data_IF_993433308555
#
_entry.id   IF_993433308555
#
_cell.length_a   1.000
_cell.length_b   1.000
_cell.length_c   1.000
_cell.angle_alpha   90.00
_cell.angle_beta   90.00
_cell.angle_gamma   90.00
#
_symmetry.space_group_name_H-M   'P 1'
#
loop_
_entity.id
_entity.type
_entity.pdbx_description
1 polymer ?
#
# COMPACT_ATOMS: atom_id res chain seq x y z
N UNK A 1 14.56 -22.75 -23.59
CA UNK A 1 13.38 -21.75 -23.83
C UNK A 1 12.24 -21.64 -22.99
N UNK A 2 11.72 -22.57 -22.13
CA UNK A 2 10.98 -22.02 -21.10
C UNK A 2 11.31 -21.43 -20.06
N UNK A 3 12.39 -21.05 -19.80
CA UNK A 3 13.32 -20.36 -18.36
C UNK A 3 12.66 -19.10 -18.91
N UNK A 4 13.35 -18.63 -20.26
CA UNK A 4 13.70 -17.29 -20.58
C UNK A 4 11.71 -16.70 -20.78
N UNK A 5 11.00 -17.56 -21.02
CA UNK A 5 9.70 -17.45 -21.26
C UNK A 5 8.89 -16.97 -19.79
N UNK A 6 9.06 -17.58 -19.06
CA UNK A 6 9.02 -17.50 -17.71
C UNK A 6 9.17 -16.30 -16.84
N UNK A 7 10.96 -15.99 -16.95
CA UNK A 7 11.25 -14.90 -16.90
C UNK A 7 10.80 -13.54 -17.53
N UNK A 8 10.44 -13.43 -18.68
CA UNK A 8 9.45 -12.83 -19.18
C UNK A 8 8.33 -12.22 -18.75
N UNK A 9 7.20 -13.22 -18.89
CA UNK A 9 6.43 -13.66 -18.10
C UNK A 9 5.88 -12.58 -16.22
N UNK A 10 7.26 -13.27 -15.80
CA UNK A 10 7.57 -12.28 -14.59
C UNK A 10 7.97 -10.95 -14.47
N UNK A 11 9.00 -10.53 -15.54
CA UNK A 11 9.18 -9.09 -15.91
C UNK A 11 7.84 -8.38 -16.38
N UNK A 12 7.42 -8.89 -16.95
CA UNK A 12 5.80 -8.19 -17.49
C UNK A 12 5.15 -8.11 -16.60
N UNK A 13 4.90 -9.02 -15.69
CA UNK A 13 3.82 -8.76 -14.55
C UNK A 13 4.54 -7.88 -13.04
N UNK A 14 4.85 -7.67 -13.22
CA UNK A 14 6.01 -7.02 -12.22
C UNK A 14 5.70 -5.40 -12.72
N UNK A 15 6.32 -5.13 -14.10
CA UNK A 15 6.07 -3.97 -15.04
C UNK A 15 5.00 -3.25 -14.74
N UNK A 16 3.96 -4.38 -15.09
CA UNK A 16 2.41 -3.85 -15.24
C UNK A 16 2.15 -3.49 -13.53
N UNK A 17 2.56 -3.96 -13.06
CA UNK A 17 1.69 -3.44 -11.37
C UNK A 17 2.48 -2.37 -11.21
N UNK A 18 4.04 -2.27 -10.84
CA UNK A 18 4.62 -0.92 -10.83
C UNK A 18 4.67 0.06 -11.61
N UNK A 19 4.39 0.06 -13.02
CA UNK A 19 3.95 1.47 -13.94
C UNK A 19 3.33 1.47 -14.53
N UNK A 20 1.84 0.83 -14.31
CA UNK A 20 0.60 1.00 -14.64
C UNK A 20 0.73 0.73 -16.34
N UNK A 21 -0.01 1.98 -16.88
CA UNK A 21 -0.21 1.80 -18.77
C UNK A 21 1.19 1.68 -19.16
N UNK A 22 1.94 2.02 -18.64
CA UNK A 22 3.23 2.13 -19.31
C UNK A 22 4.34 0.86 -19.33
N UNK A 23 3.97 -0.12 -18.04
CA UNK A 23 4.02 -1.45 -17.89
C UNK A 23 3.39 -2.51 -18.67
N UNK A 24 1.95 -1.87 -19.10
CA UNK A 24 1.39 -2.75 -19.97
C UNK A 24 1.89 -2.61 -21.68
N UNK A 25 2.17 -1.48 -22.09
CA UNK A 25 2.96 -1.23 -23.35
C UNK A 25 4.19 -2.06 -23.52
N UNK A 26 4.88 -1.90 -22.58
CA UNK A 26 6.12 -2.67 -22.44
C UNK A 26 6.58 -4.38 -22.41
N UNK A 27 5.21 -4.45 -21.55
CA UNK A 27 4.92 -6.05 -21.59
C UNK A 27 4.53 -6.87 -23.33
N UNK A 28 3.43 -5.86 -23.94
CA UNK A 28 3.24 -6.37 -25.05
C UNK A 28 4.58 -6.03 -26.53
N UNK A 29 5.21 -5.08 -25.99
CA UNK A 29 6.38 -5.07 -26.76
C UNK A 29 7.26 -6.55 -26.79
N UNK A 30 7.53 -6.63 -25.28
CA UNK A 30 8.28 -7.79 -24.72
C UNK A 30 8.11 -9.33 -25.46
N UNK A 31 6.70 -9.33 -25.58
CA UNK A 31 5.64 -10.62 -25.81
C UNK A 31 5.74 -10.83 -27.46
N UNK A 32 5.55 -9.73 -28.20
CA UNK A 32 5.84 -9.46 -29.67
C UNK A 32 7.39 -10.02 -30.03
N UNK A 33 8.46 -9.08 -29.58
CA UNK A 33 9.60 -9.62 -29.76
C UNK A 33 10.04 -10.80 -29.33
N UNK A 34 9.18 -11.40 -28.28
CA UNK A 34 9.78 -13.08 -28.02
C UNK A 34 9.09 -14.13 -28.74
N UNK A 35 7.92 -13.58 -29.67
CA UNK A 35 7.08 -14.77 -30.81
C UNK A 35 8.00 -14.63 -32.39
N UNK A 36 8.73 -13.56 -32.54
CA UNK A 36 9.55 -13.25 -33.43
C UNK A 36 10.59 -13.82 -33.34
N UNK A 37 11.40 -13.61 -32.15
CA UNK A 37 12.67 -14.57 -32.07
C UNK A 37 12.26 -16.40 -32.23
N UNK A 38 11.10 -16.60 -31.00
CA UNK A 38 10.83 -18.00 -31.24
C UNK A 38 10.66 -18.58 -32.78
N UNK A 39 9.79 -17.76 -34.02
CA UNK A 39 9.78 -17.96 -34.99
C UNK A 39 11.30 -18.11 -35.59
N UNK A 40 11.80 -17.31 -35.56
CA UNK A 40 13.33 -17.18 -36.29
C UNK A 40 13.76 -18.62 -36.12
N UNK A 41 13.73 -19.17 -34.80
CA UNK A 41 14.70 -20.22 -34.25
C UNK A 41 14.11 -21.12 -34.47
N UNK A 42 13.08 -21.58 -34.84
CA UNK A 42 12.10 -22.61 -34.99
C UNK A 42 12.32 -23.16 -36.66
N UNK A 43 12.27 -21.46 -37.25
CA UNK A 43 12.55 -21.74 -38.57
C UNK A 43 14.32 -22.08 -38.82
N UNK A 44 14.90 -21.71 -38.44
CA UNK A 44 16.26 -21.75 -38.50
C UNK A 44 16.82 -23.70 -38.18
N UNK A 45 15.91 -24.04 -36.90
CA UNK A 45 15.64 -25.36 -36.61
C UNK A 45 15.27 -26.61 -37.42
N UNK A 46 14.09 -25.96 -38.06
CA UNK A 46 13.56 -26.56 -38.90
C UNK A 46 14.69 -26.93 -40.53
N UNK A 47 15.13 -25.68 -40.92
CA UNK A 47 16.06 -25.66 -41.78
C UNK A 47 17.27 -26.15 -41.92
N UNK A 48 17.19 -26.82 -40.70
CA UNK A 48 18.75 -27.97 -40.24
C UNK A 48 18.03 -29.23 -40.04
N UNK A 49 16.98 -29.43 -40.95
CA UNK A 49 16.39 -30.71 -40.77
C UNK A 49 16.08 -31.53 -39.07
N UNK A 50 15.74 -30.37 -38.59
CA UNK A 50 15.73 -31.04 -37.14
C UNK A 50 14.13 -31.65 -37.32
N UNK A 51 13.76 -33.02 -37.41
CA UNK A 51 12.18 -33.14 -36.63
C UNK A 51 12.29 -33.65 -35.37
N UNK A 52 12.55 -32.83 -34.44
CA UNK A 52 11.61 -33.04 -32.73
C UNK A 52 10.39 -33.22 -33.22
N UNK A 53 9.94 -34.74 -32.53
CA UNK A 53 8.41 -35.57 -32.40
C UNK A 53 7.86 -34.27 -31.69
N UNK A 54 6.70 -34.23 -32.44
CA UNK A 54 5.72 -32.81 -31.55
C UNK A 54 5.48 -33.21 -30.20
N UNK A 55 5.66 -32.31 -28.77
CA UNK A 55 5.25 -32.55 -27.31
C UNK A 55 3.82 -33.09 -27.51
N UNK A 56 3.22 -34.02 -26.92
CA UNK A 56 2.05 -34.57 -26.41
C UNK A 56 1.22 -33.69 -26.69
N UNK A 57 0.03 -33.39 -27.05
CA UNK A 57 -1.07 -32.77 -26.83
C UNK A 57 -1.57 -32.45 -24.83
N UNK A 58 -0.93 -33.61 -24.57
CA UNK A 58 -1.64 -33.44 -22.51
C UNK A 58 -0.23 -32.51 -22.38
N UNK A 59 1.01 -32.83 -22.24
CA UNK A 59 2.60 -32.52 -22.10
C UNK A 59 2.10 -30.50 -22.33
N UNK A 60 1.52 -30.37 -23.45
CA UNK A 60 1.07 -28.74 -23.49
C UNK A 60 0.58 -28.36 -22.90
N UNK A 61 -0.48 -29.04 -22.74
CA UNK A 61 -1.29 -28.24 -21.32
C UNK A 61 -0.91 -28.22 -20.00
N UNK A 62 0.12 -29.32 -20.02
CA UNK A 62 0.87 -29.51 -17.91
C UNK A 62 1.71 -28.24 -18.51
N UNK A 63 2.13 -28.18 -19.27
CA UNK A 63 3.24 -26.98 -19.49
C UNK A 63 2.38 -25.94 -19.29
N UNK A 64 1.36 -25.74 -19.89
CA UNK A 64 0.27 -24.31 -19.96
C UNK A 64 -0.10 -24.16 -18.68
N UNK A 65 -0.61 -25.16 -17.79
CA UNK A 65 -1.33 -25.07 -16.43
C UNK A 65 -0.05 -24.90 -15.44
N UNK A 66 1.35 -25.85 -15.32
CA UNK A 66 2.39 -25.54 -14.96
C UNK A 66 2.90 -23.59 -14.79
N UNK A 67 2.78 -23.23 -15.86
CA UNK A 67 2.78 -21.75 -16.31
C UNK A 67 2.10 -20.91 -15.51
N UNK A 68 0.61 -20.98 -15.65
CA UNK A 68 -0.62 -20.53 -15.00
C UNK A 68 -0.58 -20.14 -13.50
N UNK A 69 -0.23 -21.67 -12.99
CA UNK A 69 0.02 -21.81 -11.92
C UNK A 69 1.26 -21.22 -10.83
N UNK A 70 2.18 -21.22 -11.69
CA UNK A 70 3.73 -19.85 -11.33
C UNK A 70 3.54 -18.50 -11.52
N UNK A 71 2.56 -18.12 -12.21
CA UNK A 71 2.13 -16.78 -12.42
C UNK A 71 1.61 -16.55 -11.67
N UNK A 72 0.61 -17.09 -11.09
CA UNK A 72 -0.35 -17.08 -9.60
C UNK A 72 0.39 -16.92 -8.88
N UNK A 73 1.31 -17.86 -8.34
CA UNK A 73 1.87 -18.08 -7.12
C UNK A 73 2.58 -16.47 -6.72
N UNK A 74 3.51 -16.17 -7.83
CA UNK A 74 4.47 -14.95 -8.54
C UNK A 74 3.37 -13.80 -7.85
N UNK A 75 2.56 -13.38 -8.44
CA UNK A 75 1.31 -12.63 -8.73
C UNK A 75 1.23 -12.31 -6.75
N UNK A 76 0.59 -13.51 -6.10
CA UNK A 76 0.42 -13.57 -5.27
C UNK A 76 1.46 -12.74 -4.09
N UNK A 77 2.61 -13.35 -4.41
CA UNK A 77 4.00 -13.03 -3.15
C UNK A 77 4.19 -11.17 -4.32
N UNK A 78 4.15 -11.03 -5.06
CA UNK A 78 4.24 -9.48 -5.07
C UNK A 78 3.19 -8.42 -4.14
N UNK A 79 1.96 -9.08 -4.42
CA UNK A 79 0.83 -8.42 -3.24
C UNK A 79 1.15 -8.43 -2.16
N UNK A 80 1.75 -9.74 -1.67
CA UNK A 80 1.65 -9.66 -0.09
C UNK A 80 3.08 -8.70 0.19
N UNK A 81 4.37 -8.73 -0.57
CA UNK A 81 5.60 -8.09 -0.01
C UNK A 81 5.53 -6.40 -0.27
N UNK A 82 4.65 -6.19 -1.20
CA UNK A 82 4.85 -4.48 -1.53
C UNK A 82 3.19 -4.03 -0.78
N UNK A 83 1.94 -4.42 -0.87
CA UNK A 83 0.97 -3.91 -0.89
C UNK A 83 0.71 -3.93 0.81
N UNK A 84 0.83 -4.67 1.33
CA UNK A 84 0.55 -4.98 2.69
C UNK A 84 1.04 -3.52 3.58
N UNK A 85 2.53 -4.02 3.10
CA UNK A 85 3.13 -2.96 4.23
C UNK A 85 2.64 -1.43 3.43
N UNK A 86 2.98 -0.99 2.27
CA UNK A 86 2.41 -0.14 2.15
C UNK A 86 0.88 0.81 2.98
N UNK A 87 -0.31 -0.32 2.93
CA UNK A 87 -1.59 -0.18 3.62
C UNK A 87 -1.19 0.35 4.97
N UNK A 88 -0.20 -0.86 5.79
CA UNK A 88 0.12 -0.91 7.15
C UNK A 88 0.82 1.37 7.09
N UNK A 89 1.41 1.09 6.55
CA UNK A 89 1.87 2.80 6.82
C UNK A 89 1.23 3.79 6.47
N UNK A 90 0.30 3.46 5.54
CA UNK A 90 -0.68 4.34 5.04
C UNK A 90 -1.59 4.67 6.33
N UNK A 91 -1.99 3.32 6.62
CA UNK A 91 -2.66 3.65 7.94
C UNK A 91 -2.39 4.52 9.47
N UNK A 92 -1.18 4.31 9.30
CA UNK A 92 -0.54 4.76 10.79
C UNK A 92 -0.49 6.03 10.33
N UNK A 93 0.09 6.40 9.11
CA UNK A 93 0.05 7.79 8.30
C UNK A 93 -1.43 8.85 8.69
N UNK A 94 -2.39 7.95 8.39
CA UNK A 94 -3.68 8.43 8.69
C UNK A 94 -4.20 8.53 9.47
N UNK A 95 -3.45 7.64 10.82
CA UNK A 95 -3.95 7.66 12.24
C UNK A 95 -3.14 8.71 12.66
N UNK A 96 -2.13 8.99 12.24
CA UNK A 96 -1.13 9.90 13.12
C UNK A 96 -1.87 11.54 12.44
N UNK A 97 -2.07 11.51 11.54
CA UNK A 97 -2.84 12.79 11.38
C UNK A 97 -4.35 12.74 11.17
N UNK A 98 -4.95 11.98 11.73
CA UNK A 98 -6.09 12.15 12.46
C UNK A 98 -6.04 12.58 14.02
N UNK A 99 -5.06 12.18 14.72
CA UNK A 99 -4.44 12.78 15.99
C UNK A 99 -4.13 13.77 16.28
N UNK A 100 -3.24 14.09 15.19
CA UNK A 100 -3.10 15.64 15.58
C UNK A 100 -3.71 16.34 15.17
N UNK A 101 -4.84 16.53 14.33
CA UNK A 101 -5.72 17.17 13.46
C UNK A 101 -6.59 17.60 14.86
N UNK A 102 -6.94 16.55 15.65
CA UNK A 102 -8.07 16.30 16.46
C UNK A 102 -7.65 17.59 17.52
N UNK A 103 -6.24 16.82 18.21
CA UNK A 103 -5.16 17.51 19.05
C UNK A 103 -5.25 19.26 18.62
N UNK A 104 -4.98 19.40 17.63
CA UNK A 104 -5.37 21.09 17.16
C UNK A 104 -6.04 22.03 17.37
N UNK A 105 -7.26 20.76 17.02
CA UNK A 105 -9.05 21.50 16.88
C UNK A 105 -9.35 21.82 18.65
N UNK A 106 -9.46 20.69 19.15
CA UNK A 106 -9.31 20.95 20.69
C UNK A 106 -8.06 22.50 21.25
N UNK A 107 -7.00 22.39 20.90
CA UNK A 107 -6.30 23.05 21.43
C UNK A 107 -6.96 24.34 20.74
N UNK A 108 -6.92 24.59 19.79
CA UNK A 108 -7.70 26.00 18.99
C UNK A 108 -8.86 26.53 19.64
N UNK A 109 -9.73 25.66 19.61
CA UNK A 109 -10.94 26.06 21.38
C UNK A 109 -10.54 26.34 22.23
N UNK A 110 -10.24 25.53 23.20
CA UNK A 110 -9.87 25.84 24.08
C UNK A 110 -9.09 27.51 23.96
N UNK A 111 -7.96 27.36 23.17
CA UNK A 111 -7.39 28.67 23.70
C UNK A 111 -8.32 29.89 23.09
N UNK A 112 -9.36 29.68 22.32
CA UNK A 112 -10.21 30.74 22.20
C UNK A 112 -11.60 30.96 23.02
N UNK A 113 -11.52 29.83 24.00
CA UNK A 113 -12.65 30.38 24.77
C UNK A 113 -11.66 30.87 25.78
N UNK A 114 -10.47 30.51 26.21
CA UNK A 114 -9.47 31.43 27.42
C UNK A 114 -9.08 32.34 27.19
N UNK A 115 -8.72 32.96 26.02
CA UNK A 115 -8.83 34.17 25.82
C UNK A 115 -10.53 35.57 26.03
N UNK A 116 -11.26 34.36 26.19
CA UNK A 116 -12.63 35.15 26.67
C UNK A 116 -13.10 34.38 28.08
N UNK A 117 -12.08 34.16 28.82
CA UNK A 117 -12.49 33.79 30.11
C UNK A 117 -13.43 32.37 30.23
N UNK A 118 -13.75 31.66 29.24
CA UNK A 118 -14.90 30.38 28.97
C UNK A 118 -14.06 29.56 29.32
N UNK A 119 -13.03 28.91 29.16
CA UNK A 119 -12.32 27.81 28.56
C UNK A 119 -12.44 26.88 30.66
N UNK A 120 -13.06 25.37 29.51
CA UNK A 120 -13.24 24.62 30.51
C UNK A 120 -11.89 23.56 30.82
N UNK A 121 -11.23 23.12 31.82
CA UNK A 121 -10.17 22.28 32.12
C UNK A 121 -11.41 20.89 32.26
N UNK A 122 -10.20 20.02 32.84
CA UNK A 122 -10.44 18.52 32.15
C UNK A 122 -10.84 17.71 31.57
N UNK A 123 -11.80 16.91 31.47
CA UNK A 123 -11.90 15.72 30.24
C UNK A 123 -12.27 16.20 29.48
N UNK A 124 -11.47 16.65 28.02
CA UNK A 124 -12.06 17.53 26.32
C UNK A 124 -13.35 16.22 26.16
N UNK A 125 -13.02 15.10 26.50
CA UNK A 125 -14.15 14.46 25.79
C UNK A 125 -16.10 15.52 26.01
N UNK A 126 -16.49 15.29 27.60
CA UNK A 126 -17.33 15.86 28.28
C UNK A 126 -17.09 17.62 28.11
N UNK A 127 -16.47 18.20 27.87
CA UNK A 127 -16.09 19.88 27.73
C UNK A 127 -16.25 20.56 26.33
N UNK A 128 -15.84 19.27 24.86
CA UNK A 128 -15.83 19.93 23.26
C UNK A 128 -16.12 18.74 22.89
N UNK A 129 -18.06 18.56 23.03
CA UNK A 129 -18.07 17.12 22.56
C UNK A 129 -18.60 17.14 20.85
N UNK A 130 -18.29 18.54 20.36
CA UNK A 130 -18.75 18.76 18.97
C UNK A 130 -17.11 18.29 18.48
N UNK A 131 -16.63 18.14 18.79
CA UNK A 131 -15.00 17.53 17.95
C UNK A 131 -15.19 15.73 18.47
N UNK A 132 -14.92 15.01 16.91
CA UNK A 132 -15.34 14.06 16.85
C UNK A 132 -13.24 13.11 17.38
N UNK A 133 -13.71 12.52 18.31
CA UNK A 133 -12.46 12.24 18.52
C UNK A 133 -12.06 10.85 17.78
N UNK A 134 -11.09 10.77 16.98
CA UNK A 134 -10.49 9.87 16.97
C UNK A 134 -10.58 8.27 17.65
N UNK A 135 -10.72 7.39 17.69
CA UNK A 135 -10.61 6.03 18.16
C UNK A 135 -9.67 5.25 18.66
N UNK A 136 -8.32 6.10 18.06
CA UNK A 136 -7.13 6.11 19.04
C UNK A 136 -6.71 6.76 20.19
N UNK A 137 -7.49 7.38 20.47
CA UNK A 137 -7.33 8.28 21.58
C UNK A 137 -7.91 7.61 22.86
N UNK A 138 -7.27 7.49 23.74
CA UNK A 138 -7.98 6.53 24.92
C UNK A 138 -8.43 7.97 26.18
N UNK A 139 -7.59 8.75 26.46
CA UNK A 139 -8.29 10.14 27.13
C UNK A 139 -7.47 11.39 26.61
N UNK A 140 -8.79 12.21 26.73
CA UNK A 140 -7.81 14.00 26.74
C UNK A 140 -8.33 14.71 27.75
N UNK A 141 -7.30 15.40 28.24
CA UNK A 141 -7.58 16.30 29.55
C UNK A 141 -6.57 17.85 29.13
N UNK A 142 -7.41 18.88 29.59
CA UNK A 142 -7.18 20.65 29.27
C UNK A 142 -7.03 21.04 30.55
N UNK A 143 -5.70 21.22 31.14
CA UNK A 143 -5.23 22.17 31.44
C UNK A 143 -5.09 23.32 31.88
N UNK A 144 -6.40 24.32 32.45
CA UNK A 144 -6.49 25.94 31.89
C UNK A 144 -6.17 26.88 33.15
N UNK A 145 -4.62 26.46 34.10
CA UNK A 145 -4.72 26.97 35.11
C UNK A 145 -3.86 28.18 35.11
N UNK A 146 -3.36 28.01 33.64
CA UNK A 146 -2.71 29.27 32.89
C UNK A 146 -3.67 29.65 32.00
N UNK A 147 -4.69 30.46 31.79
CA UNK A 147 -5.34 31.48 30.42
C UNK A 147 -4.58 31.76 29.73
N UNK A 148 -3.07 31.87 29.78
CA UNK A 148 -2.55 32.59 28.70
C UNK A 148 -1.67 31.55 28.10
N UNK A 149 -1.67 30.43 28.52
CA UNK A 149 -0.98 28.84 28.39
C UNK A 149 -1.59 27.73 28.46
N UNK A 150 -2.84 27.38 28.08
CA UNK A 150 -3.43 26.15 28.59
C UNK A 150 -3.15 25.26 27.57
N UNK A 151 -2.90 23.75 28.66
CA UNK A 151 -1.87 22.83 28.48
C UNK A 151 -3.08 21.85 27.86
N UNK A 152 -2.93 21.22 27.26
CA UNK A 152 -3.55 20.11 26.02
C UNK A 152 -2.58 18.60 26.23
N UNK A 153 -2.83 17.44 27.16
CA UNK A 153 -2.52 16.42 27.20
C UNK A 153 -3.75 14.99 27.14
N UNK A 154 -3.04 14.20 25.78
CA UNK A 154 -3.82 13.73 25.08
C UNK A 154 -2.99 12.07 24.82
N UNK A 155 -3.78 11.23 25.59
CA UNK A 155 -2.87 9.59 25.71
C UNK A 155 -3.31 8.98 24.59
N UNK A 156 -2.89 8.28 23.78
CA UNK A 156 -3.71 7.48 22.71
C UNK A 156 -3.55 6.06 23.51
N UNK A 157 -4.48 5.02 22.63
CA UNK A 157 -4.55 3.49 23.21
C UNK A 157 -3.47 3.10 23.16
N UNK A 158 -2.36 3.00 22.14
CA UNK A 158 -0.97 2.57 22.33
C UNK A 158 -0.25 3.18 23.49
N UNK A 159 -0.76 4.17 24.85
CA UNK A 159 0.51 4.77 25.57
C UNK A 159 0.91 5.92 25.21
N UNK A 160 1.21 6.31 24.39
CA UNK A 160 1.99 7.66 23.60
C UNK A 160 0.84 8.67 24.31
N UNK A 161 1.66 9.43 24.84
CA UNK A 161 0.74 10.95 25.85
C UNK A 161 1.46 12.46 25.05
N UNK A 162 0.53 13.13 24.30
CA UNK A 162 1.23 13.88 23.20
C UNK A 162 0.62 15.38 24.30
N UNK A 163 1.49 16.02 24.42
CA UNK A 163 1.60 17.26 25.15
C UNK A 163 1.50 18.31 24.54
N UNK A 164 0.79 19.52 24.52
CA UNK A 164 0.50 20.81 23.26
C UNK A 164 0.20 21.97 24.55
N UNK A 165 1.18 23.05 24.70
CA UNK A 165 1.31 23.86 25.52
C UNK A 165 0.16 25.05 24.68
#
# INVERSE_FOLDING_TARGET
MHVAWLATMYGVGFAVINWGNAGQVLACVAIAFMLMHYRDTYAKERAQGWTREALSPRMKWGIVGAHLLLSLLLQLTVLVTSVIPGLLSAREEAQSAGINAYVMGVYMTVYAESLNGKAKGGDCFANYPDMTAPRSIASCAVDVSNPARPILTVTTRSGEVITRP
#
